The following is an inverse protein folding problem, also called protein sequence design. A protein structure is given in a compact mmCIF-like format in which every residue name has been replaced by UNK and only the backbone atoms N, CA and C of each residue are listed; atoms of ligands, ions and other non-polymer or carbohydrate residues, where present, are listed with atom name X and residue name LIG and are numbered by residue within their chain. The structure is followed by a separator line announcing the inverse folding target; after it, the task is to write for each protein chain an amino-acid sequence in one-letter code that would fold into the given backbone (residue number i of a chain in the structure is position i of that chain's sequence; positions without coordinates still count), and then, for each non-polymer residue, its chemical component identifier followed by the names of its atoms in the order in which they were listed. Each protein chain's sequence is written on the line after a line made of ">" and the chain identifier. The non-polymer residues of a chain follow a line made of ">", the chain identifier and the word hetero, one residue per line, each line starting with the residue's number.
data_IF_916923424147
#
_entry.id   IF_916923424147
#
_cell.length_a   1.000
_cell.length_b   1.000
_cell.length_c   1.000
_cell.angle_alpha   90.00
_cell.angle_beta   90.00
_cell.angle_gamma   90.00
#
_symmetry.space_group_name_H-M   'P 1'
#
loop_
_entity.id
_entity.type
_entity.pdbx_description
1 polymer ?
#
# COMPACT_ATOMS: atom_id res chain seq x y z
N UNK A 1 -2.49 24.00 -12.45
CA UNK A 1 -3.32 23.74 -11.58
C UNK A 1 -3.78 21.92 -11.44
N UNK A 2 -2.30 21.37 -10.84
CA UNK A 2 -2.34 20.16 -10.69
C UNK A 2 -3.75 19.88 -9.53
N UNK A 3 -4.60 18.82 -10.57
CA UNK A 3 -5.51 18.18 -9.13
C UNK A 3 -5.00 16.81 -8.38
N UNK A 4 -4.82 17.35 -7.00
CA UNK A 4 -4.09 16.34 -6.26
C UNK A 4 -5.93 15.22 -5.84
N UNK A 5 -6.44 14.94 -6.85
CA UNK A 5 -7.57 13.98 -6.24
C UNK A 5 -6.78 13.20 -5.66
N UNK A 6 -6.96 13.17 -4.28
CA UNK A 6 -7.15 11.95 -3.33
C UNK A 6 -7.68 10.30 -3.86
N UNK A 7 -6.72 9.27 -4.32
CA UNK A 7 -7.51 7.99 -4.61
C UNK A 7 -8.72 7.76 -3.71
N UNK A 8 -9.29 7.52 -4.66
CA UNK A 8 -11.29 7.21 -4.26
C UNK A 8 -10.84 5.68 -3.42
N UNK A 9 -11.79 5.29 -2.78
CA UNK A 9 -11.53 3.71 -2.30
C UNK A 9 -11.65 3.29 -3.01
N UNK A 10 -12.27 3.15 -4.35
CA UNK A 10 -11.94 2.08 -5.54
C UNK A 10 -10.68 2.30 -5.97
N UNK A 11 -10.11 2.95 -6.07
CA UNK A 11 -8.97 3.44 -6.52
C UNK A 11 -7.85 2.84 -5.15
N UNK A 12 -8.33 2.82 -4.11
CA UNK A 12 -7.35 2.13 -3.01
C UNK A 12 -7.58 0.72 -3.28
N UNK A 13 -8.71 0.04 -3.41
CA UNK A 13 -9.24 -1.20 -3.48
C UNK A 13 -8.40 -1.68 -4.67
N UNK A 14 -8.06 -1.18 -5.92
CA UNK A 14 -7.46 -1.27 -7.44
C UNK A 14 -5.92 -1.50 -6.55
N UNK A 15 -5.31 -0.60 -6.02
CA UNK A 15 -3.49 -0.99 -5.54
C UNK A 15 -3.45 -2.08 -4.88
N UNK A 16 -4.53 -1.98 -3.70
CA UNK A 16 -4.49 -3.35 -2.44
C UNK A 16 -4.05 -4.79 -3.84
N UNK A 17 -5.16 -4.63 -5.19
CA UNK A 17 -5.26 -5.94 -5.82
C UNK A 17 -3.81 -6.24 -6.41
N UNK A 18 -3.42 -5.23 -6.71
CA UNK A 18 -2.23 -5.03 -7.79
C UNK A 18 -1.20 -5.87 -6.65
N UNK A 19 -0.92 -5.15 -5.41
CA UNK A 19 -0.16 -5.04 -4.18
C UNK A 19 0.05 -6.72 -4.13
N UNK A 20 -1.62 -7.13 -3.86
CA UNK A 20 -1.52 -8.87 -3.84
C UNK A 20 -1.16 -9.88 -4.55
N UNK A 21 -1.08 -9.03 -5.94
CA UNK A 21 -1.03 -9.97 -7.37
C UNK A 21 0.58 -9.87 -7.05
N UNK A 22 1.56 -8.75 -7.13
CA UNK A 22 2.73 -8.45 -6.61
C UNK A 22 3.24 -9.83 -5.84
N UNK A 23 2.75 -9.69 -4.49
CA UNK A 23 3.33 -11.06 -3.45
C UNK A 23 3.39 -12.32 -3.95
N UNK A 24 2.26 -12.31 -4.40
CA UNK A 24 2.28 -13.88 -5.56
C UNK A 24 3.24 -13.95 -6.37
N UNK A 25 3.31 -13.08 -7.36
CA UNK A 25 4.22 -13.39 -8.04
C UNK A 25 6.14 -13.03 -7.78
N UNK A 26 5.94 -12.55 -6.80
CA UNK A 26 7.19 -12.81 -5.64
C UNK A 26 7.63 -13.87 -5.37
N UNK A 27 6.38 -14.59 -4.08
CA UNK A 27 6.63 -15.75 -4.07
C UNK A 27 6.33 -17.10 -5.12
N UNK A 28 6.10 -16.74 -6.42
CA UNK A 28 6.43 -17.44 -7.07
C UNK A 28 7.61 -17.36 -8.15
N UNK A 29 8.16 -16.43 -7.87
CA UNK A 29 9.72 -15.80 -8.50
C UNK A 29 10.46 -16.56 -7.47
N UNK A 30 10.57 -16.85 -6.68
CA UNK A 30 11.65 -17.39 -5.06
C UNK A 30 11.00 -18.85 -5.80
N UNK A 31 9.60 -19.49 -5.90
CA UNK A 31 9.68 -20.63 -6.14
C UNK A 31 10.29 -21.54 -7.60
N UNK A 32 10.68 -21.01 -8.22
CA UNK A 32 11.09 -20.77 -9.46
C UNK A 32 12.75 -20.68 -9.57
N UNK A 33 13.01 -20.16 -8.80
CA UNK A 33 14.30 -19.96 -8.08
C UNK A 33 15.18 -18.29 -9.05
N UNK A 34 13.86 -17.85 -9.79
CA UNK A 34 14.33 -16.43 -10.48
C UNK A 34 14.83 -15.33 -9.49
N UNK A 35 14.18 -15.76 -8.27
CA UNK A 35 14.98 -14.91 -6.95
C UNK A 35 15.22 -15.17 -5.84
N UNK A 36 16.21 -14.96 -5.15
CA UNK A 36 16.63 -15.41 -3.74
C UNK A 36 15.47 -15.06 -2.60
N UNK A 37 15.48 -15.47 -1.57
CA UNK A 37 14.64 -15.34 -0.37
C UNK A 37 15.08 -14.01 -0.03
N UNK A 38 16.60 -13.18 -0.06
CA UNK A 38 16.46 -11.89 0.52
C UNK A 38 15.86 -11.09 -0.29
N UNK A 39 15.92 -11.30 -1.71
CA UNK A 39 14.98 -10.51 -2.77
C UNK A 39 13.62 -10.61 -2.37
N UNK A 40 13.20 -11.64 -2.20
CA UNK A 40 11.75 -11.56 -1.99
C UNK A 40 11.39 -10.74 -0.78
N UNK A 41 11.79 -11.03 0.53
CA UNK A 41 11.85 -10.38 1.50
C UNK A 41 11.83 -8.80 1.15
N UNK A 42 12.98 -8.07 0.88
CA UNK A 42 13.25 -7.01 0.76
C UNK A 42 11.38 -6.17 0.16
N UNK A 43 11.64 -6.99 -1.53
CA UNK A 43 10.39 -6.45 -2.26
C UNK A 43 9.06 -6.88 -1.28
N UNK A 44 8.87 -7.61 -0.92
CA UNK A 44 7.37 -8.45 -0.04
C UNK A 44 7.05 -7.22 1.19
N UNK A 45 8.36 -6.51 1.65
CA UNK A 45 8.23 -5.84 2.97
C UNK A 45 7.32 -4.45 2.00
N UNK A 46 8.14 -4.14 1.05
CA UNK A 46 7.89 -2.90 0.20
C UNK A 46 6.01 -2.90 0.53
N UNK A 47 5.77 -4.20 -0.61
CA UNK A 47 4.51 -4.52 -1.06
C UNK A 47 3.41 -4.40 0.38
N UNK A 48 4.03 -5.05 1.69
CA UNK A 48 3.20 -4.70 3.04
C UNK A 48 3.09 -3.32 3.55
N UNK A 49 4.45 -2.54 3.59
CA UNK A 49 4.42 -1.13 3.91
C UNK A 49 2.86 -0.69 3.00
N UNK A 50 3.06 -0.48 1.94
CA UNK A 50 2.34 0.12 0.68
C UNK A 50 0.69 -0.84 1.40
N UNK A 51 0.45 -2.11 1.27
CA UNK A 51 -0.82 -2.66 1.92
C UNK A 51 -1.33 -1.69 3.04
N UNK A 52 -0.27 -1.71 3.97
CA UNK A 52 -1.05 -1.49 5.05
C UNK A 52 -1.18 0.31 5.27
N UNK A 53 -0.44 1.29 4.24
CA UNK A 53 -0.96 2.38 4.13
C UNK A 53 -1.99 2.82 3.37
N UNK A 54 -2.68 1.79 2.63
CA UNK A 54 -3.93 1.96 1.62
C UNK A 54 -5.27 1.24 2.70
N UNK A 55 -4.78 0.14 4.06
CA UNK A 55 -5.72 -0.19 4.76
C UNK A 55 -6.39 1.01 5.42
N UNK A 56 -5.27 1.69 6.40
CA UNK A 56 -5.27 2.88 7.02
C UNK A 56 -6.06 3.79 6.36
N UNK A 57 -5.85 4.23 5.22
CA UNK A 57 -6.68 5.24 4.58
C UNK A 57 -7.94 4.50 4.17
N UNK A 58 -8.46 3.57 3.82
CA UNK A 58 -9.59 2.92 4.09
C UNK A 58 -10.49 3.17 6.19
N UNK A 59 -9.58 2.88 6.54
CA UNK A 59 -10.09 2.63 7.86
C UNK A 59 -10.16 4.22 8.24
N UNK A 60 -9.20 5.05 8.15
CA UNK A 60 -9.59 6.64 8.17
C UNK A 60 -10.86 7.27 7.63
N UNK A 61 -11.09 6.72 6.19
CA UNK A 61 -12.47 7.68 5.60
C UNK A 61 -14.19 7.20 6.30
N UNK A 62 -13.48 5.43 6.59
CA UNK A 62 -14.60 4.95 7.39
C UNK A 62 -14.88 5.67 8.50
N UNK A 63 -13.92 5.71 9.45
CA UNK A 63 -13.93 6.33 10.46
C UNK A 63 -14.50 7.74 10.65
N UNK A 64 -14.35 8.96 9.49
CA UNK A 64 -14.88 9.91 9.00
C UNK A 64 -16.29 9.90 8.67
N UNK A 65 -16.45 9.23 7.92
CA UNK A 65 -17.93 9.00 7.26
C UNK A 65 -18.84 8.76 8.41
N UNK A 66 -18.36 7.90 9.44
CA UNK A 66 -19.01 7.34 10.50
C UNK A 66 -19.56 8.55 11.51
N UNK A 67 -18.01 9.50 11.90
CA UNK A 67 -18.05 10.83 13.03
C UNK A 67 -19.11 12.02 11.92
N UNK A 68 -19.59 11.88 10.61
CA UNK A 68 -19.81 12.96 10.19
C UNK A 68 -19.05 13.99 9.51
N UNK A 69 -18.03 13.33 9.30
CA UNK A 69 -16.48 14.27 9.34
C UNK A 69 -16.42 14.30 7.79
N UNK A 70 -15.93 14.96 6.79
CA UNK A 70 -15.75 14.64 5.17
C UNK A 70 -14.34 13.36 5.20
N UNK A 71 -14.26 12.45 4.56
CA UNK A 71 -13.77 11.36 4.03
C UNK A 71 -12.54 11.69 3.00
N UNK A 72 -13.00 13.07 2.72
CA UNK A 72 -11.73 13.80 1.82
C UNK A 72 -10.42 14.24 2.91
N UNK A 73 -11.13 14.82 3.93
CA UNK A 73 -9.69 14.85 5.32
C UNK A 73 -9.09 13.86 5.83
N UNK A 74 -9.44 12.48 5.14
CA UNK A 74 -8.46 11.66 5.38
C UNK A 74 -6.66 12.02 4.43
N UNK A 75 -5.86 11.87 5.10
CA UNK A 75 -4.52 11.81 4.79
C UNK A 75 -3.54 10.04 4.64
N UNK A 76 -3.30 9.86 3.91
CA UNK A 76 -2.21 8.52 3.84
C UNK A 76 -1.14 9.28 4.70
N UNK A 77 -1.23 8.92 5.86
CA UNK A 77 0.18 9.47 6.70
C UNK A 77 1.46 8.70 5.94
N UNK A 78 2.26 9.70 5.61
CA UNK A 78 3.47 9.75 4.89
C UNK A 78 4.00 8.11 5.97
N UNK A 79 4.34 6.94 4.87
CA UNK A 79 5.05 5.98 5.83
C UNK A 79 6.61 6.75 6.61
N UNK A 80 6.40 6.64 7.76
CA UNK A 80 6.94 6.94 8.60
C UNK A 80 8.41 6.52 7.81
N UNK A 81 9.36 7.51 8.07
CA UNK A 81 10.41 7.44 7.52
C UNK A 81 11.53 5.96 7.80
N UNK A 82 10.61 4.89 7.17
CA UNK A 82 11.42 3.28 7.18
C UNK A 82 12.58 4.16 6.42
N UNK A 83 13.85 4.86 6.49
CA UNK A 83 14.88 5.14 6.39
C UNK A 83 15.72 3.65 6.60
N UNK A 84 15.66 3.11 5.36
CA UNK A 84 16.77 1.71 5.30
C UNK A 84 16.52 0.64 3.83
N UNK A 85 15.66 1.20 2.92
CA UNK A 85 15.39 0.04 1.58
C UNK A 85 16.04 0.85 0.35
N UNK A 86 17.10 1.93 0.63
CA UNK A 86 18.00 2.40 -0.34
C UNK A 86 19.21 3.03 0.27
N UNK A 87 20.37 1.75 0.21
CA UNK A 87 21.53 2.21 0.54
C UNK A 87 22.37 0.82 0.43
#
# INVERSE_FOLDING_TARGET
>A
MANGSKPTDKDTLAVIRELVAEEKALRAQLQRGDIDTSEEHDRLQRVEVELDQCWDLLRQRRALRETGGDPREAEVRPPDEVEGYLS
#
